data_IF_993190379754
#
_entry.id   IF_993190379754
#
_cell.length_a   1.000
_cell.length_b   1.000
_cell.length_c   1.000
_cell.angle_alpha   90.00
_cell.angle_beta   90.00
_cell.angle_gamma   90.00
#
_symmetry.space_group_name_H-M   'P 1'
#
loop_
_entity.id
_entity.type
_entity.pdbx_description
1 polymer ?
#
# COMPACT_ATOMS: atom_id res chain seq x y z
N UNK A 1 -2.23 -31.72 89.14
CA UNK A 1 -3.15 -31.74 90.42
C UNK A 1 -4.89 -32.10 90.49
N UNK A 2 -4.50 -32.78 91.40
CA UNK A 2 -5.83 -33.14 91.87
C UNK A 2 -6.06 -35.07 91.33
N UNK A 3 -6.03 -36.33 91.73
CA UNK A 3 -7.07 -36.31 92.65
C UNK A 3 -6.79 -36.95 94.19
N UNK A 4 -7.49 -36.12 95.20
CA UNK A 4 -7.07 -37.11 96.49
C UNK A 4 -8.46 -38.61 96.28
N UNK A 5 -7.88 -39.36 96.77
CA UNK A 5 -8.81 -40.29 97.94
C UNK A 5 -8.16 -40.81 99.30
N UNK A 6 -9.29 -40.71 100.45
CA UNK A 6 -9.54 -40.92 100.98
C UNK A 6 -10.12 -42.07 101.57
N UNK A 7 -10.49 -43.33 101.38
CA UNK A 7 -11.19 -44.07 101.71
C UNK A 7 -10.73 -44.89 103.17
N UNK A 8 -11.89 -45.02 104.40
CA UNK A 8 -11.44 -45.55 105.46
C UNK A 8 -11.35 -47.08 105.02
N UNK A 9 -10.62 -47.89 106.47
CA UNK A 9 -10.97 -49.36 106.64
C UNK A 9 -9.57 -50.09 107.28
N UNK A 10 -9.59 -49.92 108.15
CA UNK A 10 -8.15 -50.33 109.19
C UNK A 10 -9.09 -51.44 110.65
N UNK A 11 -8.53 -52.82 110.16
CA UNK A 11 -9.31 -53.52 110.81
C UNK A 11 -8.63 -54.89 111.13
N UNK A 12 -7.76 -55.09 111.76
CA UNK A 12 -7.11 -56.65 112.49
C UNK A 12 -6.47 -56.61 113.53
N UNK A 13 -7.25 -57.72 114.35
CA UNK A 13 -6.40 -58.73 115.13
C UNK A 13 -7.47 -59.68 115.75
N UNK A 14 -7.75 -60.72 115.77
CA UNK A 14 -8.11 -61.41 116.82
C UNK A 14 -7.42 -61.96 118.05
N UNK A 15 -7.98 -63.09 118.20
CA UNK A 15 -7.53 -63.92 119.53
C UNK A 15 -8.07 -63.68 121.14
N UNK A 16 -8.61 -65.02 121.71
CA UNK A 16 -8.58 -66.28 121.58
C UNK A 16 -9.12 -66.72 122.70
N UNK A 17 -10.08 -68.04 122.88
CA UNK A 17 -10.12 -68.98 123.50
C UNK A 17 -11.22 -68.43 124.76
N UNK A 18 -12.24 -69.62 124.58
CA UNK A 18 -12.07 -71.03 125.29
C UNK A 18 -13.64 -71.39 126.07
N UNK A 19 -14.46 -72.78 125.34
CA UNK A 19 -15.75 -73.10 125.73
C UNK A 19 -16.05 -74.36 126.65
N UNK A 20 -16.40 -74.32 127.46
CA UNK A 20 -16.98 -75.37 128.04
C UNK A 20 -17.83 -75.73 129.57
N UNK A 21 -18.37 -76.66 130.14
CA UNK A 21 -19.62 -77.57 129.32
C UNK A 21 -20.41 -78.04 130.46
N UNK A 22 -21.08 -78.57 130.13
CA UNK A 22 -22.81 -79.00 130.86
C UNK A 22 -22.28 -80.10 131.97
N UNK A 23 -22.91 -80.34 132.75
CA UNK A 23 -24.35 -80.84 133.62
C UNK A 23 -23.87 -82.20 133.88
N UNK A 24 -23.90 -82.74 135.04
CA UNK A 24 -24.75 -83.84 135.71
C UNK A 24 -23.85 -85.32 136.28
N UNK A 25 -24.05 -85.84 137.36
CA UNK A 25 -24.36 -86.78 138.08
C UNK A 25 -23.88 -87.99 137.14
N UNK A 26 -23.06 -88.65 139.13
CA UNK A 26 -23.84 -90.37 138.93
C UNK A 26 -22.24 -90.93 139.99
N UNK A 27 -22.80 -91.48 140.93
CA UNK A 27 -22.05 -91.87 142.50
C UNK A 27 -21.14 -93.36 141.60
N UNK A 28 -20.58 -93.29 143.04
CA UNK A 28 -20.04 -94.49 143.61
C UNK A 28 -19.95 -95.70 143.13
N UNK A 29 -19.04 -96.57 143.26
CA UNK A 29 -18.78 -98.19 142.46
C UNK A 29 -18.03 -99.12 143.85
N UNK A 30 -18.70 -100.14 143.45
CA UNK A 30 -17.77 -101.42 144.20
C UNK A 30 -18.51 -102.92 142.76
N UNK A 31 -17.48 -103.88 142.20
CA UNK A 31 -16.37 -103.59 142.33
C UNK A 31 -16.32 -105.32 141.48
N UNK A 32 -15.12 -105.51 140.74
CA UNK A 32 -15.25 -107.27 140.00
C UNK A 32 -14.34 -107.53 139.95
N UNK A 33 -13.72 -108.83 139.73
CA UNK A 33 -12.69 -110.01 140.35
C UNK A 33 -11.72 -110.53 138.87
N UNK A 34 -10.77 -110.95 139.55
CA UNK A 34 -9.76 -110.88 138.25
C UNK A 34 -9.45 -111.36 137.27
N UNK A 35 -10.90 -112.07 136.39
CA UNK A 35 -10.97 -112.48 134.95
C UNK A 35 -11.00 -111.54 134.09
N UNK A 36 -11.21 -110.01 134.45
CA UNK A 36 -11.88 -108.67 133.45
C UNK A 36 -10.32 -107.94 132.89
N UNK A 37 -9.63 -108.67 133.64
CA UNK A 37 -8.14 -107.82 133.60
C UNK A 37 -7.74 -108.17 131.98
N UNK A 38 -7.47 -109.22 131.89
CA UNK A 38 -6.98 -109.51 130.46
C UNK A 38 -7.47 -109.00 129.27
N UNK A 39 -8.80 -108.87 129.32
CA UNK A 39 -9.53 -108.45 128.51
C UNK A 39 -9.03 -106.68 128.14
N UNK A 40 -9.31 -106.51 128.99
CA UNK A 40 -8.74 -104.51 129.01
C UNK A 40 -7.80 -104.16 128.22
N UNK A 41 -6.45 -104.93 128.55
CA UNK A 41 -5.45 -105.08 127.16
C UNK A 41 -5.00 -105.23 126.16
N UNK A 42 -6.28 -106.17 125.60
CA UNK A 42 -6.18 -106.30 124.20
C UNK A 42 -6.65 -105.14 123.47
N UNK A 43 -7.71 -104.49 123.86
CA UNK A 43 -8.44 -103.21 123.40
C UNK A 43 -7.86 -102.27 123.52
N UNK A 44 -7.04 -102.34 124.07
CA UNK A 44 -5.74 -100.96 124.63
C UNK A 44 -5.00 -100.71 123.57
N UNK A 45 -4.18 -101.93 123.16
CA UNK A 45 -3.34 -102.58 121.93
C UNK A 45 -4.01 -101.78 121.03
N UNK A 46 -5.06 -102.56 120.56
CA UNK A 46 -5.79 -102.27 119.54
C UNK A 46 -6.31 -100.44 119.05
N UNK A 47 -6.50 -100.14 120.15
CA UNK A 47 -6.98 -98.38 119.83
C UNK A 47 -5.24 -97.54 119.90
N UNK A 48 -4.44 -98.16 120.57
CA UNK A 48 -2.97 -97.73 120.35
C UNK A 48 -2.68 -97.56 118.76
N UNK A 49 -2.79 -98.89 118.48
CA UNK A 49 -2.67 -98.92 117.11
C UNK A 49 -3.57 -98.16 115.91
N UNK A 50 -4.61 -97.55 116.71
CA UNK A 50 -5.31 -97.38 115.23
C UNK A 50 -5.23 -95.71 115.29
N UNK A 51 -4.83 -94.91 116.62
CA UNK A 51 -4.03 -93.63 116.57
C UNK A 51 -3.08 -93.59 116.20
N UNK A 52 -2.33 -94.39 116.34
CA UNK A 52 -0.70 -94.61 115.48
C UNK A 52 -0.95 -94.48 114.18
N UNK A 53 -1.72 -94.90 113.58
CA UNK A 53 -2.13 -95.03 112.21
C UNK A 53 -2.78 -93.35 111.65
N UNK A 54 -3.94 -93.29 112.32
CA UNK A 54 -4.29 -91.94 112.26
C UNK A 54 -3.27 -90.40 112.10
N UNK A 55 -2.53 -90.57 113.43
CA UNK A 55 -1.30 -89.56 113.40
C UNK A 55 -0.59 -89.65 112.44
N UNK A 56 -0.04 -91.09 111.41
CA UNK A 56 1.31 -90.88 110.63
C UNK A 56 0.29 -90.80 109.11
N UNK A 57 -1.15 -90.91 109.17
CA UNK A 57 -1.95 -90.45 107.88
C UNK A 57 -2.27 -88.78 108.15
N UNK A 58 -2.16 -88.61 109.13
CA UNK A 58 -2.35 -86.80 109.50
C UNK A 58 -0.77 -86.07 109.43
N UNK A 59 0.35 -86.85 109.25
CA UNK A 59 1.87 -86.80 109.14
C UNK A 59 1.59 -86.31 107.65
N UNK A 60 1.30 -87.34 106.73
CA UNK A 60 1.72 -87.09 105.38
C UNK A 60 0.72 -86.41 105.25
N UNK A 61 -0.93 -86.04 105.30
CA UNK A 61 -1.25 -84.88 104.75
C UNK A 61 -0.77 -84.03 105.07
N UNK A 62 -0.17 -83.79 106.26
CA UNK A 62 0.17 -82.70 106.52
C UNK A 62 1.36 -82.19 105.51
N UNK A 63 2.09 -83.03 105.70
CA UNK A 63 3.70 -83.03 104.64
C UNK A 63 3.06 -82.96 103.23
N UNK A 64 1.86 -83.34 102.55
CA UNK A 64 1.66 -83.15 101.34
C UNK A 64 0.79 -81.69 101.19
N UNK A 65 0.37 -81.30 102.89
CA UNK A 65 -0.27 -79.78 102.10
C UNK A 65 1.07 -78.59 102.51
N UNK A 66 2.39 -78.75 103.23
CA UNK A 66 3.47 -78.28 103.49
C UNK A 66 4.29 -78.22 101.82
N UNK A 67 3.91 -79.40 101.17
CA UNK A 67 4.94 -79.77 100.00
C UNK A 67 4.03 -78.75 99.00
N UNK A 68 2.85 -78.75 99.09
CA UNK A 68 2.02 -78.02 97.57
C UNK A 68 2.07 -76.90 98.10
N UNK A 69 2.24 -76.21 99.24
CA UNK A 69 2.40 -74.95 99.52
C UNK A 69 3.51 -74.51 99.26
N UNK A 70 4.68 -75.30 99.29
CA UNK A 70 6.16 -74.51 99.12
C UNK A 70 6.04 -74.56 97.46
N UNK A 71 5.35 -75.86 96.65
CA UNK A 71 5.47 -75.77 95.02
C UNK A 71 4.45 -74.27 94.73
N UNK A 72 3.52 -74.51 95.81
CA UNK A 72 2.55 -72.89 94.97
C UNK A 72 3.37 -71.76 95.16
N UNK A 73 3.96 -71.63 96.41
CA UNK A 73 4.58 -70.67 96.47
C UNK A 73 5.99 -70.39 95.94
N UNK A 74 6.42 -71.08 95.63
CA UNK A 74 7.48 -70.87 94.06
C UNK A 74 6.84 -70.60 92.78
N UNK A 75 5.71 -71.16 92.37
CA UNK A 75 4.84 -70.91 91.32
C UNK A 75 4.81 -69.81 91.35
N UNK A 76 4.00 -68.70 92.83
CA UNK A 76 3.84 -67.62 92.40
C UNK A 76 4.81 -66.57 92.71
N UNK A 77 6.09 -67.36 93.26
CA UNK A 77 7.33 -66.08 93.31
C UNK A 77 8.08 -65.91 91.64
N UNK A 78 7.66 -67.16 91.18
CA UNK A 78 8.12 -67.05 89.20
C UNK A 78 7.22 -66.64 88.38
N UNK A 79 5.87 -66.78 88.72
CA UNK A 79 4.80 -66.02 87.74
C UNK A 79 5.63 -64.07 88.49
N UNK A 80 6.02 -63.93 89.23
CA UNK A 80 5.91 -62.97 90.08
C UNK A 80 7.13 -62.23 89.75
N UNK A 81 8.32 -63.05 89.12
CA UNK A 81 9.60 -62.83 88.59
C UNK A 81 8.96 -62.56 86.77
N UNK A 82 8.60 -63.43 86.11
CA UNK A 82 8.11 -63.36 84.84
C UNK A 82 7.07 -62.20 84.62
N UNK A 83 6.26 -61.51 85.59
CA UNK A 83 5.82 -60.29 85.43
C UNK A 83 6.70 -59.18 85.46
N UNK A 84 7.52 -59.35 86.97
CA UNK A 84 8.63 -58.02 86.73
C UNK A 84 9.55 -58.04 85.28
N UNK A 85 9.74 -58.97 84.76
CA UNK A 85 10.46 -59.30 83.60
C UNK A 85 10.03 -58.98 82.05
N UNK A 86 8.79 -59.21 81.66
CA UNK A 86 7.96 -58.59 81.56
C UNK A 86 7.55 -56.37 81.38
N UNK A 87 7.47 -56.24 82.54
CA UNK A 87 7.49 -54.62 82.83
C UNK A 87 8.94 -54.31 82.90
N UNK A 88 9.97 -54.81 82.85
CA UNK A 88 11.29 -54.50 82.30
C UNK A 88 11.58 -54.19 80.89
N UNK A 89 10.85 -55.61 80.37
CA UNK A 89 10.84 -55.71 78.63
C UNK A 89 10.17 -54.39 78.21
N UNK A 90 8.62 -54.37 78.49
CA UNK A 90 8.32 -53.06 78.24
C UNK A 90 8.50 -51.99 78.49
N UNK A 91 8.93 -51.34 79.28
CA UNK A 91 9.95 -50.39 79.64
C UNK A 91 10.96 -50.24 78.75
N UNK A 92 11.58 -51.12 78.83
CA UNK A 92 13.39 -51.09 77.16
C UNK A 92 12.42 -50.55 76.15
N UNK A 93 11.46 -51.34 75.40
CA UNK A 93 10.40 -51.37 74.32
C UNK A 93 9.73 -49.79 74.24
N UNK A 94 9.62 -49.35 75.11
CA UNK A 94 8.75 -48.24 75.41
C UNK A 94 10.24 -46.97 75.10
N UNK A 95 11.49 -46.90 75.95
CA UNK A 95 12.70 -45.91 75.27
C UNK A 95 12.96 -46.47 74.57
N UNK A 96 13.19 -47.45 73.89
CA UNK A 96 13.73 -47.52 71.91
C UNK A 96 12.77 -46.79 71.01
N UNK A 97 11.14 -47.01 71.46
CA UNK A 97 10.45 -46.20 70.98
C UNK A 97 10.94 -45.03 70.97
N UNK A 98 10.46 -44.51 71.92
CA UNK A 98 10.90 -42.93 72.20
C UNK A 98 12.47 -42.53 71.81
N UNK A 99 13.00 -43.43 71.69
CA UNK A 99 14.57 -42.48 70.87
C UNK A 99 14.72 -42.76 69.43
N UNK A 100 13.52 -43.37 68.87
CA UNK A 100 13.46 -44.04 67.54
C UNK A 100 13.22 -42.37 67.00
N UNK A 101 11.25 -42.21 67.66
CA UNK A 101 10.94 -40.83 67.87
C UNK A 101 11.62 -39.81 67.61
N UNK A 102 12.48 -39.27 68.66
CA UNK A 102 13.24 -38.47 68.60
C UNK A 102 14.70 -38.71 67.55
N UNK A 103 15.04 -39.52 67.02
CA UNK A 103 15.63 -39.88 65.82
C UNK A 103 15.12 -39.20 64.66
N UNK A 104 14.12 -39.88 64.29
CA UNK A 104 12.66 -39.10 63.45
C UNK A 104 12.58 -38.34 63.56
N UNK A 105 12.10 -37.03 64.68
CA UNK A 105 11.97 -35.94 64.51
C UNK A 105 13.04 -34.89 64.28
N UNK A 106 14.44 -35.29 64.52
CA UNK A 106 15.79 -34.91 64.11
C UNK A 106 15.39 -34.53 62.75
N UNK A 107 15.88 -35.67 62.42
CA UNK A 107 15.75 -36.20 60.57
C UNK A 107 15.14 -35.39 59.68
N UNK A 108 13.43 -35.20 60.29
CA UNK A 108 12.32 -34.34 59.96
C UNK A 108 12.79 -32.62 59.86
N UNK A 109 13.39 -32.38 61.19
CA UNK A 109 14.09 -31.37 61.16
C UNK A 109 14.70 -30.80 60.50
N UNK A 110 15.78 -31.57 60.45
CA UNK A 110 16.67 -31.50 59.13
C UNK A 110 16.60 -31.35 57.88
N UNK A 111 15.85 -32.68 57.04
CA UNK A 111 15.20 -32.22 56.30
C UNK A 111 14.45 -30.91 55.68
N UNK A 112 13.42 -30.56 56.44
CA UNK A 112 12.76 -29.34 56.65
C UNK A 112 13.65 -28.58 56.44
N UNK A 113 14.39 -28.03 57.14
CA UNK A 113 15.68 -26.88 57.14
C UNK A 113 16.46 -27.06 55.79
N UNK A 114 16.94 -28.16 55.49
CA UNK A 114 17.46 -28.46 53.97
C UNK A 114 17.04 -28.09 52.88
N UNK A 115 15.46 -28.20 52.63
CA UNK A 115 14.56 -27.68 51.77
C UNK A 115 14.47 -26.50 51.80
N UNK A 116 14.23 -25.64 53.29
CA UNK A 116 13.86 -24.23 53.46
C UNK A 116 15.26 -23.61 52.73
N UNK A 117 16.33 -24.27 52.64
CA UNK A 117 17.41 -23.55 52.43
C UNK A 117 17.76 -23.53 50.77
N UNK A 118 17.55 -24.52 50.65
CA UNK A 118 17.44 -24.76 48.80
C UNK A 118 16.79 -23.97 48.54
N UNK A 119 15.10 -23.93 49.05
CA UNK A 119 14.46 -22.78 48.19
C UNK A 119 14.43 -21.49 48.39
N UNK A 120 15.71 -21.03 49.53
CA UNK A 120 15.77 -19.81 49.75
C UNK A 120 16.90 -19.67 48.91
N UNK A 121 17.98 -20.55 48.53
CA UNK A 121 18.75 -20.33 47.60
C UNK A 121 18.67 -20.26 46.12
N UNK A 122 17.45 -21.05 45.66
CA UNK A 122 17.02 -21.03 44.36
C UNK A 122 15.88 -19.86 44.13
N UNK A 123 15.34 -19.63 45.37
CA UNK A 123 14.72 -18.36 44.82
C UNK A 123 15.81 -17.07 45.07
N UNK A 124 17.08 -17.18 46.17
CA UNK A 124 17.67 -15.92 45.60
C UNK A 124 18.66 -16.06 44.09
N UNK A 125 18.65 -17.09 44.00
CA UNK A 125 19.03 -17.43 42.11
C UNK A 125 18.42 -16.53 41.04
N UNK A 126 16.93 -17.17 41.46
CA UNK A 126 15.89 -16.72 40.57
C UNK A 126 16.15 -15.04 40.35
N UNK A 127 15.70 -14.65 41.63
CA UNK A 127 15.76 -13.18 41.31
C UNK A 127 16.84 -12.20 41.07
N UNK A 128 18.36 -12.99 41.43
CA UNK A 128 19.02 -12.23 40.26
C UNK A 128 19.03 -12.56 38.90
N UNK A 129 18.75 -13.51 38.28
CA UNK A 129 19.03 -13.88 37.34
C UNK A 129 16.96 -13.30 36.61
N UNK A 130 16.56 -12.73 37.43
CA UNK A 130 14.98 -12.36 36.67
C UNK A 130 15.65 -10.06 36.80
N UNK A 131 16.52 -10.16 37.81
CA UNK A 131 17.32 -8.66 38.17
C UNK A 131 18.32 -8.51 36.58
N UNK A 132 19.30 -9.24 36.23
CA UNK A 132 19.98 -9.29 35.17
C UNK A 132 19.39 -9.51 33.69
N UNK A 133 18.35 -10.01 33.24
CA UNK A 133 17.18 -9.99 32.49
C UNK A 133 16.47 -8.63 32.55
N UNK A 134 16.00 -8.29 33.28
CA UNK A 134 15.25 -6.80 33.20
C UNK A 134 16.51 -5.73 33.05
N UNK A 135 17.75 -5.73 33.11
CA UNK A 135 19.10 -5.14 32.79
C UNK A 135 19.34 -5.58 31.62
N UNK A 136 19.71 -6.36 30.67
CA UNK A 136 19.94 -6.72 29.50
C UNK A 136 18.64 -6.29 28.54
N UNK A 137 17.17 -6.50 29.24
CA UNK A 137 15.94 -6.31 28.25
C UNK A 137 16.07 -4.03 28.35
N UNK A 138 16.27 -3.69 29.29
CA UNK A 138 16.82 -2.31 29.83
C UNK A 138 17.92 -1.37 28.72
N UNK A 139 18.96 -2.38 28.70
CA UNK A 139 20.10 -2.27 28.01
C UNK A 139 19.66 -2.31 26.10
N UNK A 140 19.11 -3.43 25.77
CA UNK A 140 18.45 -3.39 24.71
C UNK A 140 18.05 -2.57 23.85
N UNK A 141 16.66 -1.68 24.97
CA UNK A 141 15.93 -0.97 24.45
C UNK A 141 16.23 0.61 24.40
N UNK A 142 17.44 0.18 25.41
CA UNK A 142 17.83 1.94 24.94
C UNK A 142 18.96 2.08 23.68
N UNK A 143 19.65 0.79 23.61
CA UNK A 143 20.35 0.34 22.07
C UNK A 143 19.63 0.87 21.26
N UNK A 144 18.51 -0.09 20.76
CA UNK A 144 17.24 -0.08 19.77
C UNK A 144 16.80 1.87 20.08
N UNK A 145 16.82 2.67 21.02
CA UNK A 145 16.54 3.67 20.62
C UNK A 145 17.18 4.93 20.23
N UNK A 146 18.74 4.56 20.43
CA UNK A 146 19.65 5.01 19.97
C UNK A 146 20.00 4.89 18.63
N UNK A 147 19.72 3.71 18.13
CA UNK A 147 19.75 2.96 16.62
C UNK A 147 18.50 3.85 15.82
N UNK A 148 17.15 4.01 16.39
CA UNK A 148 15.92 4.37 15.87
C UNK A 148 16.66 6.31 15.78
N UNK A 149 17.18 6.57 16.52
CA UNK A 149 17.41 8.26 16.59
C UNK A 149 18.38 8.33 15.77
N UNK A 150 19.58 7.55 15.62
CA UNK A 150 20.85 7.62 14.16
C UNK A 150 20.43 7.69 13.04
N UNK A 151 19.27 6.38 12.69
CA UNK A 151 18.77 6.28 11.06
C UNK A 151 17.59 7.31 11.15
N UNK A 152 17.23 7.69 12.25
CA UNK A 152 16.48 9.01 11.81
C UNK A 152 17.27 10.36 11.39
N UNK A 153 18.24 10.06 11.82
CA UNK A 153 19.11 12.04 11.57
C UNK A 153 19.55 11.22 10.21
N UNK A 154 20.30 9.99 9.95
CA UNK A 154 20.93 9.63 8.97
C UNK A 154 20.07 9.96 7.66
N UNK A 155 18.45 9.46 7.53
CA UNK A 155 17.47 9.72 7.00
C UNK A 155 17.07 11.37 6.66
N UNK A 156 16.94 12.02 7.60
CA UNK A 156 16.97 13.22 7.54
C UNK A 156 18.82 13.98 6.61
N UNK A 157 19.27 13.84 6.74
CA UNK A 157 20.72 14.06 5.81
C UNK A 157 20.89 13.28 4.53
N UNK A 158 20.38 12.45 4.40
CA UNK A 158 20.09 12.07 2.98
C UNK A 158 18.71 12.92 2.06
N UNK A 159 17.73 13.43 2.98
CA UNK A 159 16.40 13.89 2.66
C UNK A 159 17.06 14.98 1.95
N UNK A 160 18.22 16.21 3.11
CA UNK A 160 18.57 16.99 2.60
C UNK A 160 19.72 17.21 1.35
N UNK A 161 20.57 16.14 1.68
CA UNK A 161 21.15 15.95 0.37
C UNK A 161 20.96 15.65 -0.73
N UNK A 162 19.47 15.05 -1.16
CA UNK A 162 18.76 14.98 -2.10
C UNK A 162 18.27 16.36 -2.62
N UNK A 163 17.78 16.96 -1.61
CA UNK A 163 17.16 18.21 -2.20
C UNK A 163 18.26 19.18 -2.35
N UNK A 164 19.25 19.26 -1.88
CA UNK A 164 20.23 19.92 -2.85
C UNK A 164 20.90 19.52 -3.97
N UNK A 165 21.26 18.20 -4.04
CA UNK A 165 21.46 17.87 -5.58
C UNK A 165 20.11 18.14 -6.62
N UNK A 166 18.85 17.92 -6.23
CA UNK A 166 17.98 18.54 -6.82
C UNK A 166 18.10 20.56 -7.27
N UNK A 167 18.38 21.17 -6.27
CA UNK A 167 18.32 22.45 -6.59
C UNK A 167 19.42 22.71 -7.31
N UNK A 168 20.71 21.51 -7.14
CA UNK A 168 21.93 22.10 -7.57
C UNK A 168 21.86 21.75 -9.72
N UNK A 169 20.99 20.61 -9.92
CA UNK A 169 20.31 20.36 -11.34
C UNK A 169 19.76 21.38 -11.71
N UNK A 170 18.39 22.05 -10.95
CA UNK A 170 17.88 22.87 -11.34
C UNK A 170 18.23 24.39 -11.55
N UNK A 171 19.85 24.61 -10.76
CA UNK A 171 20.15 25.80 -10.96
C UNK A 171 21.03 25.21 -12.51
N UNK A 172 21.87 24.18 -12.64
CA UNK A 172 22.51 23.86 -13.80
C UNK A 172 21.42 23.94 -15.09
N UNK A 173 20.29 22.97 -15.13
CA UNK A 173 19.29 23.17 -16.52
C UNK A 173 19.10 25.08 -16.58
N UNK A 174 18.87 26.04 -15.27
CA UNK A 174 18.72 27.19 -15.57
C UNK A 174 19.52 27.96 -16.33
N UNK A 175 21.16 28.15 -15.83
CA UNK A 175 22.45 28.09 -16.94
C UNK A 175 22.14 27.90 -18.49
N UNK A 176 22.29 26.00 -18.54
CA UNK A 176 22.11 25.57 -19.62
C UNK A 176 21.00 26.65 -20.54
N UNK A 177 19.74 26.52 -19.88
CA UNK A 177 18.68 27.91 -20.72
C UNK A 177 19.05 28.89 -21.16
N UNK A 178 19.88 29.20 -20.09
CA UNK A 178 20.08 31.10 -20.29
C UNK A 178 21.33 30.90 -21.34
N UNK A 179 22.25 30.20 -21.36
CA UNK A 179 23.28 29.92 -22.49
C UNK A 179 22.63 29.91 -24.05
N UNK A 180 21.73 28.61 -24.23
CA UNK A 180 20.66 28.31 -25.13
C UNK A 180 20.46 29.89 -25.56
N UNK A 181 19.23 30.40 -24.87
CA UNK A 181 18.81 32.27 -25.01
C UNK A 181 20.05 32.58 -25.58
N UNK A 182 20.78 33.26 -25.12
CA UNK A 182 21.91 33.70 -25.62
C UNK A 182 22.63 33.65 -26.84
N UNK A 183 23.12 32.46 -26.96
CA UNK A 183 23.17 31.67 -28.22
C UNK A 183 21.94 31.92 -29.46
N UNK A 184 21.10 31.99 -29.38
CA UNK A 184 19.85 32.06 -30.36
C UNK A 184 19.65 33.27 -30.61
N UNK A 185 19.78 34.37 -29.30
CA UNK A 185 19.79 35.82 -29.59
C UNK A 185 20.90 36.19 -30.49
N UNK A 186 22.20 35.59 -30.54
CA UNK A 186 23.32 35.96 -31.35
C UNK A 186 23.37 35.40 -32.48
N UNK A 187 22.72 34.29 -32.87
CA UNK A 187 22.39 34.12 -34.10
C UNK A 187 21.33 34.76 -35.23
N UNK A 188 20.23 34.75 -34.37
CA UNK A 188 19.31 35.77 -34.65
C UNK A 188 19.56 37.05 -35.25
N UNK A 189 20.39 38.28 -34.71
CA UNK A 189 21.50 39.02 -34.64
C UNK A 189 22.23 39.02 -35.88
N UNK A 190 23.04 37.55 -36.36
CA UNK A 190 23.83 37.70 -37.02
C UNK A 190 22.97 37.21 -38.33
N UNK A 191 21.72 36.83 -38.33
CA UNK A 191 20.68 36.33 -39.37
C UNK A 191 20.23 37.41 -39.95
N UNK A 192 20.02 38.51 -39.07
CA UNK A 192 19.10 40.03 -39.07
C UNK A 192 20.63 40.47 -40.08
N UNK A 193 21.67 40.59 -39.29
CA UNK A 193 23.14 41.56 -40.28
C UNK A 193 23.10 40.71 -42.11
N UNK A 194 23.03 39.47 -42.08
CA UNK A 194 23.25 38.80 -42.93
C UNK A 194 22.43 39.41 -44.12
N UNK A 195 20.80 39.42 -43.65
CA UNK A 195 19.57 39.74 -44.67
C UNK A 195 20.06 41.29 -44.72
N UNK A 196 20.24 41.98 -43.83
CA UNK A 196 20.43 43.56 -43.87
C UNK A 196 21.93 43.80 -44.84
N UNK A 197 22.58 43.03 -44.95
CA UNK A 197 23.84 43.39 -45.79
C UNK A 197 23.70 42.84 -47.24
N UNK A 198 23.00 41.87 -47.28
CA UNK A 198 22.05 41.12 -48.81
C UNK A 198 21.46 42.63 -49.12
N UNK A 199 20.03 43.40 -48.27
CA UNK A 199 19.51 43.64 -48.91
C UNK A 199 20.17 45.22 -49.46
N UNK A 200 21.35 45.46 -48.72
CA UNK A 200 22.09 46.94 -48.92
C UNK A 200 22.96 46.74 -50.22
N UNK A 201 23.55 45.33 -50.35
CA UNK A 201 24.19 45.12 -51.43
C UNK A 201 23.14 44.90 -52.67
N UNK A 202 22.04 44.42 -52.78
CA UNK A 202 21.20 44.49 -53.74
C UNK A 202 20.72 45.53 -54.91
N UNK A 203 20.21 46.88 -53.34
CA UNK A 203 20.40 48.38 -53.70
C UNK A 203 21.15 48.76 -54.62
N UNK A 204 22.40 48.65 -53.52
CA UNK A 204 23.99 49.38 -54.38
C UNK A 204 24.17 48.64 -56.37
N UNK A 205 23.48 47.56 -56.43
CA UNK A 205 23.60 46.84 -57.52
C UNK A 205 22.90 47.80 -58.41
N UNK A 206 21.67 47.55 -57.61
CA UNK A 206 20.77 48.52 -58.85
C UNK A 206 20.90 49.53 -58.97
N UNK A 207 21.41 50.37 -58.09
CA UNK A 207 21.76 51.60 -58.10
C UNK A 207 23.15 51.51 -59.22
N UNK A 208 23.59 50.91 -58.96
CA UNK A 208 25.43 51.13 -60.46
C UNK A 208 24.60 50.54 -61.53
N UNK A 209 23.43 49.76 -61.69
CA UNK A 209 22.99 49.20 -62.92
C UNK A 209 22.29 50.47 -63.78
N UNK A 210 21.41 51.37 -62.63
CA UNK A 210 20.68 52.48 -63.12
C UNK A 210 21.54 53.77 -63.52
N UNK A 211 22.53 53.65 -63.05
CA UNK A 211 23.95 54.13 -62.86
C UNK A 211 24.40 54.34 -64.56
N UNK A 212 24.63 52.98 -64.69
CA UNK A 212 25.45 53.00 -65.66
C UNK A 212 24.58 52.42 -67.35
N UNK A 213 22.81 52.26 -66.78
CA UNK A 213 22.32 52.51 -68.25
C UNK A 213 21.78 53.99 -68.22
N UNK A 214 21.66 54.53 -67.70
CA UNK A 214 21.92 56.58 -67.43
C UNK A 214 23.22 56.82 -68.21
N UNK A 215 24.36 56.62 -68.09
CA UNK A 215 25.45 56.94 -68.67
C UNK A 215 25.39 56.39 -69.85
N UNK A 216 25.28 55.08 -70.19
CA UNK A 216 25.30 54.62 -71.94
C UNK A 216 24.31 55.19 -72.79
N UNK A 217 22.81 55.58 -72.18
CA UNK A 217 21.81 56.75 -72.57
C UNK A 217 22.76 57.76 -72.92
N UNK A 218 23.17 58.82 -72.26
CA UNK A 218 23.72 59.69 -72.25
C UNK A 218 24.77 59.89 -73.28
N UNK A 219 25.93 59.03 -73.36
CA UNK A 219 27.04 58.43 -74.33
C UNK A 219 25.90 58.82 -75.96
N UNK A 220 25.28 57.44 -76.01
CA UNK A 220 24.28 56.94 -77.33
C UNK A 220 23.77 58.91 -77.68
N UNK A 221 23.24 59.72 -76.72
CA UNK A 221 22.83 60.78 -76.89
C UNK A 221 23.55 61.60 -77.30
N UNK A 222 24.74 61.49 -76.66
CA UNK A 222 25.89 62.85 -77.09
C UNK A 222 26.53 62.20 -78.58
N UNK A 223 26.53 60.79 -78.82
CA UNK A 223 27.22 60.21 -80.32
C UNK A 223 25.93 61.34 -81.33
N UNK A 224 24.61 60.70 -80.95
CA UNK A 224 23.59 61.02 -81.70
C UNK A 224 24.01 62.90 -81.89
N UNK A 225 23.87 63.50 -80.98
CA UNK A 225 23.98 65.00 -81.24
C UNK A 225 25.42 65.19 -82.22
N UNK A 226 26.89 65.04 -82.29
CA UNK A 226 27.56 64.96 -82.48
C UNK A 226 27.52 64.43 -83.86
N UNK A 227 26.81 63.51 -84.24
CA UNK A 227 26.34 63.11 -85.56
C UNK A 227 25.75 64.12 -86.55
N UNK A 228 24.45 64.49 -85.97
CA UNK A 228 23.69 65.63 -86.54
C UNK A 228 24.28 66.85 -86.18
N UNK A 229 25.17 66.98 -85.75
CA UNK A 229 25.91 68.58 -85.84
C UNK A 229 26.84 68.11 -87.23
N UNK A 230 27.89 67.00 -87.42
CA UNK A 230 27.96 66.83 -88.49
C UNK A 230 27.59 66.60 -90.27
N UNK A 231 26.05 66.11 -90.02
CA UNK A 231 25.41 65.93 -90.71
C UNK A 231 24.93 67.42 -91.52
N UNK A 232 24.57 67.91 -90.67
CA UNK A 232 24.34 69.93 -90.67
C UNK A 232 25.28 70.92 -90.92
N UNK A 233 26.74 70.45 -90.97
CA UNK A 233 27.84 70.81 -91.38
C UNK A 233 28.49 70.60 -92.65
N UNK A 234 27.75 69.17 -93.10
CA UNK A 234 28.32 69.00 -94.35
C UNK A 234 27.06 69.61 -95.08
N UNK A 235 25.64 69.68 -94.63
CA UNK A 235 24.63 70.24 -95.37
C UNK A 235 24.66 71.80 -95.34
N UNK A 236 25.35 72.59 -94.39
CA UNK A 236 25.69 73.54 -94.41
C UNK A 236 26.88 74.05 -95.86
N UNK A 237 27.53 72.92 -95.43
CA UNK A 237 28.79 73.18 -97.08
C UNK A 237 28.12 72.68 -98.61
N UNK A 238 27.22 71.66 -98.23
CA UNK A 238 26.51 71.09 -99.40
C UNK A 238 25.78 72.64 -100.07
N UNK A 239 24.97 73.14 -98.86
CA UNK A 239 24.44 74.42 -99.24
C UNK A 239 25.43 75.86 -99.74
N UNK A 240 26.66 76.12 -98.92
CA UNK A 240 27.58 77.01 -99.41
C UNK A 240 28.29 76.89 -100.97
N UNK A 241 28.55 75.56 -101.28
CA UNK A 241 28.78 74.68 -102.11
C UNK A 241 28.08 75.31 -103.78
N UNK A 242 26.48 74.50 -103.18
CA UNK A 242 25.45 75.09 -104.25
C UNK A 242 25.17 76.37 -104.59
N UNK A 243 25.44 77.20 -103.54
CA UNK A 243 25.32 78.91 -103.47
C UNK A 243 26.81 79.72 -104.37
N UNK A 244 27.59 78.68 -104.20
CA UNK A 244 29.15 78.97 -104.76
C UNK A 244 29.13 78.62 -106.28
N UNK A 245 28.36 77.53 -106.52
CA UNK A 245 28.10 76.81 -107.29
C UNK A 245 27.13 77.48 -108.36
N UNK A 246 26.26 77.96 -108.28
CA UNK A 246 25.14 78.72 -108.35
C UNK A 246 25.65 80.34 -109.16
N UNK A 247 26.62 80.59 -108.34
CA UNK A 247 27.02 82.03 -108.52
C UNK A 247 28.49 81.85 -109.72
N UNK A 248 28.61 80.75 -109.90
CA UNK A 248 29.49 80.39 -111.04
C UNK A 248 28.77 79.56 -112.18
N UNK A 249 27.57 79.00 -111.33
CA UNK A 249 26.56 79.12 -113.21
C UNK A 249 26.05 80.48 -113.51
N UNK A 250 25.59 81.53 -112.73
CA UNK A 250 25.11 82.61 -112.76
C UNK A 250 26.41 83.89 -113.55
N UNK A 251 27.14 83.46 -113.37
CA UNK A 251 28.25 84.16 -114.32
C UNK A 251 28.69 83.70 -115.66
N UNK A 252 28.60 82.13 -115.12
CA UNK A 252 28.78 81.11 -116.62
C UNK A 252 27.05 81.50 -117.39
N UNK A 253 26.60 81.32 -117.40
CA UNK A 253 25.04 81.46 -117.29
C UNK A 253 24.84 83.50 -117.99
N UNK A 254 25.37 84.38 -117.60
CA UNK A 254 25.74 85.60 -117.89
C UNK A 254 26.53 85.58 -118.82
N UNK A 255 27.23 84.27 -119.01
CA UNK A 255 28.04 84.74 -120.28
C UNK A 255 27.26 84.11 -121.24
N UNK A 256 26.42 82.68 -121.05
CA UNK A 256 25.77 82.04 -122.25
C UNK A 256 24.70 83.17 -122.69
N UNK A 257 24.10 83.75 -121.85
CA UNK A 257 22.86 84.64 -121.93
C UNK A 257 23.18 85.86 -123.08
N UNK A 258 24.33 86.39 -122.69
CA UNK A 258 25.06 87.28 -123.82
C UNK A 258 25.62 86.46 -125.43
N UNK A 259 25.76 84.91 -125.06
CA UNK A 259 25.58 83.97 -126.56
C UNK A 259 24.04 84.19 -126.97
N UNK A 260 23.09 83.32 -125.92
CA UNK A 260 21.66 83.10 -126.48
C UNK A 260 20.55 83.99 -126.50
N UNK A 261 20.96 85.15 -125.95
CA UNK A 261 20.30 86.53 -126.20
C UNK A 261 20.41 86.80 -127.47
N UNK A 262 21.35 86.18 -128.43
CA UNK A 262 21.08 85.92 -130.07
C UNK A 262 20.50 84.53 -130.76
N UNK A 263 20.53 83.86 -129.47
CA UNK A 263 19.67 82.51 -129.98
C UNK A 263 18.28 82.07 -129.89
N UNK A 264 18.02 82.79 -128.83
CA UNK A 264 16.58 82.51 -128.53
C UNK A 264 15.86 83.30 -129.07
N UNK A 265 16.06 84.20 -130.15
CA UNK A 265 15.32 84.85 -131.53
C UNK A 265 14.72 83.55 -132.18
N UNK A 266 14.79 82.72 -131.74
CA UNK A 266 14.78 81.78 -132.69
C UNK A 266 14.10 79.86 -132.44
N UNK A 267 13.83 80.04 -131.22
CA UNK A 267 13.24 78.81 -130.59
C UNK A 267 11.55 79.45 -129.70
N UNK A 268 10.85 80.25 -129.92
CA UNK A 268 9.75 80.24 -129.06
C UNK A 268 8.81 79.64 -129.43
N UNK A 269 8.88 78.87 -130.88
CA UNK A 269 7.67 78.06 -131.51
C UNK A 269 6.97 76.94 -131.27
N UNK A 270 7.13 76.23 -130.42
CA UNK A 270 7.16 74.96 -130.11
C UNK A 270 6.69 74.35 -129.10
N UNK A 271 5.99 75.17 -128.11
CA UNK A 271 6.03 74.16 -126.41
C UNK A 271 3.93 74.35 -126.46
N UNK A 272 3.30 74.07 -127.26
CA UNK A 272 1.97 73.93 -127.46
C UNK A 272 1.24 72.62 -126.82
N UNK A 273 2.08 71.25 -127.25
CA UNK A 273 1.66 70.10 -126.98
C UNK A 273 1.55 69.66 -125.77
N UNK A 274 2.12 69.84 -124.42
CA UNK A 274 2.37 69.57 -123.04
C UNK A 274 0.90 69.20 -122.37
N UNK A 275 -0.18 70.01 -122.69
CA UNK A 275 -1.35 70.12 -122.07
C UNK A 275 -2.40 69.00 -121.91
N UNK A 276 -1.83 67.78 -123.28
CA UNK A 276 -2.64 66.90 -123.03
C UNK A 276 -2.49 65.52 -122.49
N UNK A 277 -1.34 65.17 -121.89
CA UNK A 277 -0.62 63.79 -121.89
C UNK A 277 -1.65 63.91 -119.95
N UNK A 278 -1.70 64.98 -119.45
CA UNK A 278 -2.01 65.86 -118.24
C UNK A 278 -3.08 64.66 -117.58
N UNK A 279 -4.13 64.85 -118.84
CA UNK A 279 -5.27 64.74 -118.48
C UNK A 279 -5.82 63.05 -118.32
N UNK A 280 -5.30 62.33 -119.20
CA UNK A 280 -5.27 60.78 -118.73
C UNK A 280 -4.93 60.29 -117.76
N UNK A 281 -3.83 60.85 -116.99
CA UNK A 281 -2.99 59.78 -115.86
C UNK A 281 -3.95 59.94 -114.68
N UNK A 282 -5.06 60.71 -114.29
CA UNK A 282 -5.98 61.36 -113.35
C UNK A 282 -7.41 60.51 -113.52
N UNK A 283 -7.57 59.48 -114.85
CA UNK A 283 -8.20 58.89 -115.07
C UNK A 283 -7.84 57.10 -114.37
N UNK A 284 -6.22 56.95 -114.30
CA UNK A 284 -6.25 55.57 -114.26
C UNK A 284 -6.09 55.39 -112.52
N UNK A 285 -5.86 56.50 -111.77
CA UNK A 285 -5.57 56.68 -110.51
C UNK A 285 -6.83 56.02 -109.41
N UNK A 286 -7.95 56.30 -110.05
CA UNK A 286 -9.39 55.93 -109.25
C UNK A 286 -9.72 54.86 -108.35
N UNK A 287 -9.55 54.21 -109.05
CA UNK A 287 -9.93 52.72 -108.99
C UNK A 287 -8.90 51.82 -107.75
N UNK A 288 -7.45 51.72 -107.71
CA UNK A 288 -6.56 51.66 -106.72
C UNK A 288 -7.33 52.31 -105.63
N UNK A 289 -7.47 53.30 -105.41
CA UNK A 289 -7.87 54.49 -104.45
C UNK A 289 -8.98 53.69 -103.45
N UNK A 290 -10.31 53.41 -104.12
CA UNK A 290 -11.42 52.74 -103.99
C UNK A 290 -11.44 51.42 -102.97
N UNK A 291 -10.29 50.96 -103.76
CA UNK A 291 -9.60 49.14 -103.19
C UNK A 291 -9.05 49.20 -101.72
N UNK A 292 -8.01 50.21 -101.59
CA UNK A 292 -7.36 50.18 -100.32
C UNK A 292 -8.75 51.22 -99.10
N UNK A 293 -9.23 51.82 -99.69
CA UNK A 293 -10.13 52.69 -98.63
C UNK A 293 -11.10 51.34 -98.39
N UNK A 294 -11.97 50.32 -99.03
CA UNK A 294 -12.53 48.86 -98.32
C UNK A 294 -11.51 48.20 -97.56
N UNK A 295 -10.14 47.99 -97.55
CA UNK A 295 -9.49 46.82 -97.14
C UNK A 295 -9.20 48.16 -95.71
N UNK A 296 -9.05 49.09 -95.58
CA UNK A 296 -8.99 49.97 -94.40
C UNK A 296 -9.68 49.76 -93.49
N UNK A 297 -11.36 49.50 -93.84
CA UNK A 297 -12.48 49.53 -93.19
C UNK A 297 -12.65 48.25 -92.90
N UNK A 298 -11.93 47.06 -93.70
CA UNK A 298 -12.00 46.20 -92.97
C UNK A 298 -10.91 45.47 -91.91
N UNK A 299 -9.82 46.27 -92.11
CA UNK A 299 -8.67 45.93 -91.47
C UNK A 299 -9.49 46.69 -89.66
N UNK A 300 -9.98 47.81 -89.93
CA UNK A 300 -10.78 48.54 -88.49
C UNK A 300 -11.70 47.59 -87.53
N UNK A 301 -12.63 46.56 -88.67
CA UNK A 301 -13.33 45.78 -87.95
C UNK A 301 -12.87 44.82 -87.25
N UNK A 302 -11.68 44.28 -88.07
CA UNK A 302 -10.60 42.83 -87.06
C UNK A 302 -9.72 43.50 -86.07
N UNK A 303 -9.41 44.70 -86.32
CA UNK A 303 -9.02 45.78 -84.73
C UNK A 303 -10.03 45.67 -84.00
N UNK A 304 -11.14 45.82 -84.16
CA UNK A 304 -12.32 46.05 -83.09
C UNK A 304 -12.90 45.17 -82.28
N UNK A 305 -12.50 43.38 -83.37
CA UNK A 305 -13.09 42.47 -82.87
C UNK A 305 -11.39 42.01 -81.85
N UNK A 306 -10.61 42.07 -82.20
CA UNK A 306 -9.78 41.57 -81.70
C UNK A 306 -9.33 42.61 -80.41
N UNK A 307 -9.85 43.72 -80.13
CA UNK A 307 -10.11 44.19 -79.22
C UNK A 307 -10.78 43.99 -77.85
N UNK A 308 -11.74 43.55 -78.71
CA UNK A 308 -13.00 42.26 -77.56
C UNK A 308 -12.38 41.23 -77.45
N UNK A 309 -11.92 40.53 -77.85
CA UNK A 309 -11.20 39.02 -77.77
C UNK A 309 -10.31 39.38 -76.39
N UNK A 310 -9.13 40.66 -76.93
CA UNK A 310 -8.30 40.91 -75.74
C UNK A 310 -8.64 40.98 -74.65
N UNK A 311 -10.27 41.89 -74.32
CA UNK A 311 -10.60 42.19 -72.96
C UNK A 311 -11.49 40.62 -72.07
N UNK A 312 -11.91 40.02 -73.34
CA UNK A 312 -12.53 38.69 -72.71
C UNK A 312 -11.74 37.52 -72.59
N UNK A 313 -10.28 37.82 -73.02
CA UNK A 313 -9.31 36.88 -72.72
C UNK A 313 -8.35 36.90 -71.25
N UNK A 314 -8.52 38.46 -70.93
CA UNK A 314 -7.93 39.15 -69.76
C UNK A 314 -9.21 38.59 -68.70
N UNK A 315 -10.97 38.72 -68.96
CA UNK A 315 -11.28 38.67 -67.48
C UNK A 315 -11.79 37.25 -67.61
N UNK A 316 -11.62 35.97 -68.67
CA UNK A 316 -11.59 34.71 -68.51
C UNK A 316 -9.67 34.37 -67.58
N UNK A 317 -8.60 35.02 -68.03
CA UNK A 317 -7.53 34.88 -67.02
C UNK A 317 -7.65 35.44 -65.93
N UNK A 318 -8.50 36.14 -65.26
CA UNK A 318 -9.12 36.72 -63.72
C UNK A 318 -9.73 35.34 -63.11
N UNK A 319 -10.57 35.24 -64.00
CA UNK A 319 -11.22 34.21 -63.40
C UNK A 319 -10.63 32.78 -62.68
N UNK A 320 -9.64 32.32 -63.81
CA UNK A 320 -9.07 31.49 -63.87
C UNK A 320 -7.93 31.06 -62.62
N UNK A 321 -7.57 32.49 -62.32
CA UNK A 321 -6.64 32.11 -61.22
C UNK A 321 -7.62 32.32 -60.34
N UNK A 322 -8.75 33.11 -59.96
CA UNK A 322 -9.56 32.86 -58.88
C UNK A 322 -10.04 31.74 -58.69
N UNK A 323 -10.30 31.07 -59.56
CA UNK A 323 -10.44 29.55 -59.34
C UNK A 323 -9.68 28.68 -58.77
N UNK A 324 -8.30 28.87 -59.28
CA UNK A 324 -7.42 28.02 -59.45
C UNK A 324 -6.89 28.53 -57.54
N UNK A 325 -7.26 29.40 -56.56
CA UNK A 325 -7.13 30.13 -55.68
C UNK A 325 -8.15 29.43 -54.93
N UNK A 326 -9.44 29.34 -55.02
CA UNK A 326 -10.67 28.14 -54.75
C UNK A 326 -9.81 27.03 -54.60
N UNK A 327 -9.61 26.36 -55.89
CA UNK A 327 -9.12 24.98 -55.70
C UNK A 327 -8.00 24.76 -54.56
N UNK A 328 -6.60 25.92 -54.58
CA UNK A 328 -5.84 25.58 -53.51
C UNK A 328 -6.26 25.29 -52.04
N UNK A 329 -7.21 26.20 -52.04
CA UNK A 329 -7.92 26.49 -50.30
C UNK A 329 -8.63 25.03 -50.37
N UNK A 330 -9.50 24.72 -50.79
CA UNK A 330 -10.18 23.36 -50.67
C UNK A 330 -9.59 22.83 -50.93
N UNK A 331 -8.32 22.43 -51.59
CA UNK A 331 -7.31 21.05 -50.61
C UNK A 331 -6.57 21.33 -49.88
N UNK A 332 -6.80 22.37 -49.21
CA UNK A 332 -5.85 22.68 -48.14
C UNK A 332 -6.87 22.19 -46.91
N UNK A 333 -7.93 22.58 -46.78
CA UNK A 333 -9.23 22.48 -46.07
C UNK A 333 -9.48 20.98 -46.40
N UNK A 334 -9.89 20.36 -47.55
CA UNK A 334 -9.85 18.84 -47.53
C UNK A 334 -8.34 17.82 -46.67
N UNK A 335 -7.41 18.47 -46.49
CA UNK A 335 -6.15 17.51 -46.24
C UNK A 335 -6.26 17.89 -44.34
N UNK A 336 -6.62 19.16 -43.83
CA UNK A 336 -7.27 19.40 -42.46
C UNK A 336 -8.07 18.44 -42.13
N UNK A 337 -9.32 18.11 -42.96
CA UNK A 337 -10.61 17.36 -42.88
C UNK A 337 -10.01 15.95 -42.29
N UNK A 338 -8.81 15.73 -43.28
CA UNK A 338 -8.88 14.65 -43.11
C UNK A 338 -7.99 13.83 -42.05
N UNK A 339 -6.86 15.00 -42.02
CA UNK A 339 -5.97 14.37 -40.68
C UNK A 339 -7.16 14.93 -39.30
N UNK A 340 -7.80 15.54 -39.34
CA UNK A 340 -8.80 15.48 -37.88
C UNK A 340 -9.56 14.48 -38.13
N UNK A 341 -9.99 13.84 -39.44
CA UNK A 341 -10.98 12.65 -39.36
C UNK A 341 -9.94 11.55 -38.82
N UNK A 342 -8.72 11.44 -39.31
CA UNK A 342 -7.75 9.96 -38.84
C UNK A 342 -7.59 10.24 -37.01
N UNK A 343 -7.64 11.76 -36.70
CA UNK A 343 -7.45 11.26 -35.15
C UNK A 343 -8.37 10.76 -34.60
N UNK A 344 -9.68 11.29 -34.82
CA UNK A 344 -11.34 11.09 -33.87
C UNK A 344 -10.67 9.42 -34.36
N UNK A 345 -10.95 8.92 -35.54
CA UNK A 345 -10.56 7.46 -35.57
C UNK A 345 -10.00 6.87 -34.81
N UNK A 346 -8.62 7.18 -34.38
CA UNK A 346 -7.97 6.50 -33.56
C UNK A 346 -8.10 6.57 -32.01
N UNK A 347 -8.76 7.86 -31.64
CA UNK A 347 -9.32 8.41 -30.58
C UNK A 347 -10.21 7.35 -30.28
N UNK A 348 -11.06 7.12 -31.19
CA UNK A 348 -12.56 6.36 -31.11
C UNK A 348 -11.61 4.71 -30.91
N UNK A 349 -10.97 4.33 -31.49
CA UNK A 349 -10.40 3.51 -31.84
C UNK A 349 -9.65 2.56 -30.54
N UNK A 350 -9.00 3.60 -30.15
CA UNK A 350 -8.68 3.64 -28.60
C UNK A 350 -9.36 3.44 -27.26
N UNK A 351 -10.50 4.20 -27.51
CA UNK A 351 -11.88 4.53 -26.46
C UNK A 351 -12.37 2.62 -26.72
N UNK A 352 -12.87 2.26 -27.65
CA UNK A 352 -12.66 0.90 -28.10
C UNK A 352 -12.14 -0.28 -27.38
N UNK A 353 -11.03 0.13 -27.90
CA UNK A 353 -9.23 -1.09 -27.17
C UNK A 353 -9.68 -0.86 -25.53
N UNK A 354 -9.73 0.31 -24.96
CA UNK A 354 -10.35 0.50 -23.77
C UNK A 354 -11.27 -0.23 -23.08
N UNK A 355 -12.35 -0.01 -23.54
CA UNK A 355 -13.37 -0.32 -23.37
C UNK A 355 -13.87 -1.72 -23.05
N UNK A 356 -13.30 -2.51 -24.45
CA UNK A 356 -13.19 -3.97 -24.20
C UNK A 356 -12.39 -4.63 -22.94
N UNK A 357 -10.82 -3.91 -23.35
CA UNK A 357 -10.51 -4.50 -22.21
C UNK A 357 -10.74 -3.88 -20.26
N UNK A 358 -11.56 -2.88 -20.17
CA UNK A 358 -12.55 -2.69 -19.00
C UNK A 358 -13.47 -4.02 -18.41
N UNK A 359 -13.98 -4.26 -20.07
CA UNK A 359 -14.86 -5.06 -19.69
C UNK A 359 -14.30 -6.51 -19.39
N UNK A 360 -13.44 -7.04 -20.16
CA UNK A 360 -12.35 -8.19 -19.68
C UNK A 360 -12.04 -8.36 -18.06
N UNK A 361 -11.51 -7.02 -17.88
CA UNK A 361 -11.28 -6.82 -16.62
C UNK A 361 -12.13 -7.17 -15.14
N UNK A 362 -13.19 -6.66 -15.60
CA UNK A 362 -14.51 -6.14 -14.62
C UNK A 362 -14.87 -7.80 -14.84
N UNK A 363 -15.55 -8.53 -16.17
CA UNK A 363 -15.73 -9.66 -15.65
C UNK A 363 -14.50 -11.26 -15.62
N UNK A 364 -13.25 -10.39 -15.71
CA UNK A 364 -12.22 -11.36 -14.63
C UNK A 364 -12.43 -11.36 -13.10
N UNK A 365 -12.53 -10.37 -12.51
CA UNK A 365 -12.52 -10.07 -11.30
C UNK A 365 -13.83 -10.34 -10.86
N UNK A 366 -14.66 -10.26 -11.31
CA UNK A 366 -16.22 -10.88 -11.27
C UNK A 366 -16.43 -12.31 -11.30
N UNK A 367 -15.84 -13.13 -12.41
CA UNK A 367 -15.45 -14.37 -12.30
C UNK A 367 -14.74 -15.35 -11.13
N UNK A 368 -13.41 -14.11 -10.62
CA UNK A 368 -12.86 -14.81 -9.84
C UNK A 368 -13.58 -15.08 -8.03
N UNK A 369 -14.32 -14.03 -7.93
CA UNK A 369 -14.65 -13.21 -7.09
C UNK A 369 -15.83 -14.43 -6.65
N UNK A 370 -16.67 -14.74 -8.10
CA UNK A 370 -17.96 -15.94 -8.19
C UNK A 370 -16.86 -17.22 -7.78
N UNK A 371 -16.25 -17.77 -8.80
CA UNK A 371 -15.76 -18.94 -8.32
C UNK A 371 -15.20 -19.08 -6.97
N UNK A 372 -14.53 -17.89 -5.78
CA UNK A 372 -13.99 -17.89 -4.76
C UNK A 372 -15.23 -18.36 -3.52
N UNK A 373 -16.17 -17.84 -3.63
CA UNK A 373 -17.62 -17.56 -3.07
C UNK A 373 -18.26 -18.96 -3.74
N UNK A 374 -18.03 -19.44 -4.87
CA UNK A 374 -18.75 -20.94 -5.33
C UNK A 374 -18.06 -21.87 -4.16
N UNK A 375 -16.98 -21.74 -4.45
CA UNK A 375 -15.58 -22.69 -3.40
C UNK A 375 -15.89 -22.51 -1.84
N UNK A 376 -16.23 -21.41 -1.61
CA UNK A 376 -16.77 -21.41 0.34
C UNK A 376 -17.78 -22.27 0.18
N UNK A 377 -18.59 -21.58 -1.11
CA UNK A 377 -19.98 -22.50 -0.44
C UNK A 377 -19.91 -23.71 -0.72
N UNK A 378 -19.42 -24.43 -0.85
CA UNK A 378 -18.63 -25.91 -1.71
C UNK A 378 -18.37 -26.75 -0.18
N UNK A 379 -17.22 -25.85 0.25
CA UNK A 379 -16.28 -26.58 1.80
C UNK A 379 -17.46 -26.18 2.32
N UNK A 380 -18.22 -25.06 2.61
CA UNK A 380 -19.47 -25.06 3.94
C UNK A 380 -20.62 -25.98 3.54
N UNK A 381 -21.20 -26.88 2.49
CA UNK A 381 -21.81 -27.55 2.33
C UNK A 381 -21.24 -28.67 3.11
N UNK A 382 -19.84 -29.31 2.78
CA UNK A 382 -19.33 -30.41 2.82
C UNK A 382 -18.81 -30.39 4.16
N UNK A 383 -18.59 -29.15 5.02
CA UNK A 383 -18.85 -29.41 6.65
C UNK A 383 -20.10 -29.67 7.03
N UNK A 384 -21.09 -28.74 6.38
CA UNK A 384 -22.39 -28.81 6.74
C UNK A 384 -22.71 -30.46 7.05
N UNK A 385 -22.63 -30.96 6.04
CA UNK A 385 -23.01 -33.13 5.31
C UNK A 385 -22.16 -33.51 6.16
N UNK A 386 -20.77 -32.88 6.56
CA UNK A 386 -19.49 -33.73 8.19
C UNK A 386 -20.55 -33.80 9.16
N UNK A 387 -21.04 -32.60 9.80
CA UNK A 387 -21.54 -32.20 10.86
C UNK A 387 -22.98 -32.79 11.33
N UNK A 388 -23.84 -33.08 9.90
CA UNK A 388 -25.16 -33.47 9.71
C UNK A 388 -24.79 -35.62 10.03
N UNK A 389 -23.73 -35.38 9.47
CA UNK A 389 -23.71 -36.96 9.62
C UNK A 389 -22.88 -37.48 10.81
N UNK A 390 -22.22 -36.51 11.75
CA UNK A 390 -21.83 -36.76 12.55
C UNK A 390 -22.76 -36.29 13.81
N UNK A 391 -24.13 -35.64 13.63
CA UNK A 391 -24.91 -35.67 14.51
C UNK A 391 -26.36 -36.78 14.00
N UNK A 392 -26.10 -37.43 12.77
CA UNK A 392 -26.61 -38.55 12.32
C UNK A 392 -26.29 -39.42 13.56
N UNK A 393 -25.34 -40.09 13.05
CA UNK A 393 -24.43 -40.75 14.16
C UNK A 393 -24.49 -41.04 15.47
N UNK A 394 -24.38 -39.40 16.06
CA UNK A 394 -24.58 -39.64 17.72
C UNK A 394 -25.89 -39.13 18.10
N UNK A 395 -26.86 -39.32 16.92
CA UNK A 395 -28.34 -39.54 17.78
C UNK A 395 -28.96 -41.08 17.14
N UNK A 396 -28.05 -41.33 16.84
CA UNK A 396 -29.02 -42.83 16.07
C UNK A 396 -27.34 -43.92 17.08
N UNK A 397 -27.08 -43.58 17.77
CA UNK A 397 -26.16 -44.22 18.76
C UNK A 397 -26.53 -43.86 20.23
N UNK A 398 -26.92 -42.76 20.33
CA UNK A 398 -27.96 -42.47 21.80
C UNK A 398 -29.04 -42.81 21.76
N UNK A 399 -29.71 -43.95 21.78
CA UNK A 399 -31.85 -44.26 22.04
C UNK A 399 -32.57 -43.17 23.07
N UNK A 400 -31.99 -41.55 22.20
CA UNK A 400 -32.44 -40.62 22.88
C UNK A 400 -33.57 -39.93 21.75
N UNK A 401 -34.48 -40.57 20.97
CA UNK A 401 -34.98 -39.82 20.06
C UNK A 401 -36.49 -39.08 20.44
N UNK A 402 -37.11 -38.89 21.61
CA UNK A 402 -38.21 -38.40 21.78
C UNK A 402 -38.04 -36.92 22.57
N UNK A 403 -37.20 -36.65 23.76
CA UNK A 403 -37.27 -35.31 24.90
C UNK A 403 -36.45 -34.62 24.07
N UNK A 404 -35.90 -34.97 23.29
CA UNK A 404 -33.98 -33.81 22.95
C UNK A 404 -34.30 -33.22 21.94
N UNK A 405 -35.71 -33.48 21.04
CA UNK A 405 -36.14 -32.58 20.32
C UNK A 405 -37.02 -31.23 20.66
N UNK A 406 -37.84 -31.51 21.44
CA UNK A 406 -37.78 -30.50 22.17
C UNK A 406 -37.33 -29.42 22.81
N UNK A 407 -36.03 -29.76 23.28
CA UNK A 407 -34.76 -29.11 24.06
C UNK A 407 -34.33 -28.20 22.72
N UNK A 408 -34.19 -29.39 21.35
CA UNK A 408 -33.74 -28.28 19.90
C UNK A 408 -34.71 -27.38 19.60
N UNK A 409 -35.74 -27.63 19.70
CA UNK A 409 -36.44 -26.51 19.28
C UNK A 409 -36.63 -25.42 19.81
N UNK A 410 -36.50 -25.23 21.47
CA UNK A 410 -35.85 -24.23 22.60
C UNK A 410 -34.70 -23.71 22.52
N UNK A 411 -33.59 -24.84 22.14
CA UNK A 411 -32.43 -23.86 21.83
C UNK A 411 -32.22 -23.18 20.11
N UNK A 412 -33.20 -23.39 19.30
CA UNK A 412 -32.95 -23.38 17.82
C UNK A 412 -33.40 -21.65 18.05
N UNK A 413 -34.73 -21.63 18.69
CA UNK A 413 -35.91 -20.71 18.83
C UNK A 413 -34.44 -19.22 19.57
N UNK A 414 -33.86 -19.67 20.48
CA UNK A 414 -33.07 -18.36 21.38
C UNK A 414 -31.68 -18.13 20.21
N UNK A 415 -31.59 -19.35 19.62
CA UNK A 415 -30.52 -18.88 18.99
C UNK A 415 -30.71 -17.77 17.39
N UNK A 416 -32.27 -17.62 17.15
CA UNK A 416 -32.99 -16.98 16.04
C UNK A 416 -33.59 -15.63 16.96
N UNK A 417 -33.79 -15.68 17.97
CA UNK A 417 -33.80 -14.22 18.76
C UNK A 417 -32.56 -13.62 18.78
N UNK A 418 -31.70 -14.74 19.15
CA UNK A 418 -30.18 -13.63 19.34
C UNK A 418 -29.61 -13.48 18.33
N UNK A 419 -29.80 -14.16 16.89
CA UNK A 419 -29.70 -13.44 15.42
C UNK A 419 -30.06 -12.29 14.94
N UNK A 420 -32.02 -12.55 15.28
CA UNK A 420 -32.75 -11.15 15.00
C UNK A 420 -32.17 -10.07 15.76
N UNK A 421 -31.23 -10.04 17.44
CA UNK A 421 -31.22 -9.20 17.97
C UNK A 421 -29.86 -8.37 17.53
N UNK A 422 -29.11 -9.54 17.12
CA UNK A 422 -27.65 -9.13 16.20
C UNK A 422 -27.89 -8.34 15.15
N UNK A 423 -28.94 -8.66 13.99
CA UNK A 423 -29.24 -7.62 13.32
C UNK A 423 -29.81 -6.27 13.72
N UNK A 424 -30.43 -6.04 14.80
CA UNK A 424 -31.66 -5.01 15.06
C UNK A 424 -29.94 -3.91 15.43
N UNK A 425 -28.96 -4.66 16.30
CA UNK A 425 -27.88 -3.82 17.09
C UNK A 425 -26.59 -2.96 15.66
N UNK A 426 -26.83 -4.04 14.38
CA UNK A 426 -26.19 -3.78 13.07
C UNK A 426 -26.83 -2.46 12.76
N UNK A 427 -27.55 -2.58 12.63
CA UNK A 427 -28.82 -1.89 11.87
C UNK A 427 -28.97 -0.18 12.22
N UNK A 428 -29.23 -0.25 13.96
CA UNK A 428 -28.97 0.90 14.78
C UNK A 428 -27.28 1.45 15.16
N UNK A 429 -26.55 0.65 14.78
CA UNK A 429 -25.05 0.89 14.83
C UNK A 429 -25.15 2.43 13.56
N UNK A 430 -25.44 1.22 12.03
CA UNK A 430 -25.54 2.30 10.88
C UNK A 430 -26.36 3.62 11.01
N UNK A 431 -26.99 3.82 11.52
CA UNK A 431 -28.36 4.93 11.59
C UNK A 431 -27.77 5.35 12.79
N UNK A 432 -26.83 4.96 14.02
CA UNK A 432 -26.27 6.37 15.03
C UNK A 432 -25.29 6.86 14.06
N UNK A 433 -24.31 5.59 13.12
CA UNK A 433 -23.19 6.38 12.58
C UNK A 433 -23.69 7.22 11.32
N UNK A 434 -24.64 7.27 10.51
CA UNK A 434 -24.91 7.78 9.61
C UNK A 434 -25.90 9.59 10.53
N UNK A 435 -26.17 9.17 11.50
CA UNK A 435 -26.99 10.60 12.20
C UNK A 435 -25.77 11.58 12.98
N UNK A 436 -24.47 10.45 13.83
CA UNK A 436 -23.29 11.31 13.45
C UNK A 436 -22.58 11.87 12.22
N UNK A 437 -22.25 11.09 11.36
CA UNK A 437 -21.30 12.27 10.13
C UNK A 437 -22.31 13.19 10.03
N UNK A 438 -23.94 13.01 9.61
CA UNK A 438 -24.80 14.10 9.08
C UNK A 438 -24.41 15.44 10.23
N UNK A 439 -24.42 15.27 11.28
CA UNK A 439 -24.08 16.08 12.45
C UNK A 439 -22.85 16.79 12.36
N UNK A 440 -21.72 16.07 11.99
CA UNK A 440 -20.41 16.88 11.58
C UNK A 440 -20.41 17.57 9.97
N UNK A 441 -21.09 17.21 9.51
CA UNK A 441 -21.08 17.63 8.21
C UNK A 441 -21.92 19.06 8.15
N UNK A 442 -23.12 19.02 9.12
CA UNK A 442 -24.03 20.19 9.42
C UNK A 442 -22.66 21.22 10.11
N UNK A 443 -21.99 21.09 11.50
CA UNK A 443 -21.24 21.80 11.84
C UNK A 443 -20.39 22.25 11.15
N UNK A 444 -19.56 21.46 9.95
CA UNK A 444 -19.05 21.83 9.08
C UNK A 444 -19.32 23.35 8.69
N UNK A 445 -20.43 22.63 7.84
CA UNK A 445 -20.65 23.73 7.14
C UNK A 445 -20.94 25.12 8.10
N UNK A 446 -21.96 24.68 9.14
CA UNK A 446 -21.71 26.14 10.15
C UNK A 446 -20.49 27.02 10.61
N UNK A 447 -19.23 26.22 11.03
CA UNK A 447 -17.95 26.84 11.23
C UNK A 447 -17.48 27.50 9.58
N UNK A 448 -17.69 26.84 8.63
CA UNK A 448 -17.21 27.42 7.59
C UNK A 448 -18.03 28.83 6.97
N UNK A 449 -19.39 28.85 7.62
CA UNK A 449 -19.85 30.15 7.39
C UNK A 449 -19.46 31.54 8.18
N UNK A 450 -19.12 30.79 9.43
CA UNK A 450 -18.44 32.06 10.67
C UNK A 450 -17.43 31.84 10.66
N UNK A 451 -16.50 31.43 8.93
CA UNK A 451 -14.67 31.98 8.77
C UNK A 451 -13.93 31.13 9.61
N UNK A 452 -14.27 29.95 10.01
CA UNK A 452 -13.25 29.02 10.81
C UNK A 452 -13.17 28.01 9.84
N UNK A 453 -12.25 27.47 8.67
CA UNK A 453 -11.82 26.22 8.22
C UNK A 453 -11.62 25.25 9.28
N UNK A 454 -12.11 24.22 9.09
CA UNK A 454 -11.82 22.40 9.89
C UNK A 454 -10.39 22.34 10.10
N UNK A 455 -9.38 22.49 9.00
CA UNK A 455 -8.13 22.23 9.21
C UNK A 455 -7.21 23.17 10.17
N UNK A 456 -7.93 23.71 10.92
CA UNK A 456 -7.21 25.03 11.50
C UNK A 456 -7.88 24.19 13.47
N UNK A 457 -8.75 23.71 13.51
CA UNK A 457 -9.37 22.93 14.80
C UNK A 457 -8.57 21.67 15.38
N UNK A 458 -7.57 21.11 14.51
CA UNK A 458 -6.81 20.30 14.97
C UNK A 458 -7.71 18.94 15.49
N UNK A 459 -8.93 18.30 14.95
CA UNK A 459 -9.75 17.46 15.27
C UNK A 459 -8.93 15.83 14.87
N UNK A 460 -9.22 14.92 15.78
CA UNK A 460 -8.64 13.71 14.96
C UNK A 460 -9.10 13.14 14.01
N UNK A 461 -8.83 12.36 13.06
CA UNK A 461 -9.27 12.28 11.50
C UNK A 461 -10.51 10.63 12.11
N UNK A 462 -10.94 10.44 13.24
CA UNK A 462 -11.78 9.75 13.49
C UNK A 462 -13.28 10.10 13.67
N UNK A 463 -13.50 11.31 13.23
CA UNK A 463 -14.58 11.91 13.26
C UNK A 463 -15.02 12.02 11.95
N UNK A 464 -14.16 12.16 10.88
CA UNK A 464 -13.78 12.16 9.38
C UNK A 464 -14.64 10.76 8.45
N UNK A 465 -14.43 9.43 9.03
CA UNK A 465 -14.56 8.07 8.62
C UNK A 465 -14.76 6.94 9.53
N UNK A 466 -15.83 7.13 10.07
CA UNK A 466 -16.48 5.49 10.93
C UNK A 466 -16.24 4.49 9.55
N UNK A 467 -15.80 3.60 9.00
CA UNK A 467 -15.40 2.91 7.69
C UNK A 467 -17.66 1.83 7.79
N UNK A 468 -18.25 2.41 6.73
CA UNK A 468 -19.45 1.68 6.26
C UNK A 468 -18.80 0.23 6.70
#
# INVERSE_FOLDING_TARGET
MGPKKKGDGKKKKGGKGKGGKKSKDGAGPSGPTPEQLKAQVATLTADKAKEENERNRMQIDRDKVASFWDIKKKEHEHALALVRNKDVEREQLQERQQAEIKVYNQRMKHLLYEQQNIVGSVKAENEVALKLQRQQAAQRESQLLNDLRTLKDNKKEMELNYEDTIKQMKLDHAKEITKMRQQFDLDAQDLIAKTDKKIKQTRDNDEFQRKQEIHEIEERKNMHITDLMKKHEKAFSEIKCYYNDITQNNLDLIKTLKEDVTDMKKREAANEKLMYEIAQENRRLTEPLTRALKEVENLRKQMAQYDKDKHSLQQLRLQHVDALKHVQNLEWEYRLLQEKLEKVQAERDDLYARFESCIFDVQQKCGVKSLLLEKRVQVLLEQLEKKDTQLGEAMGASKLLDATSGAKFGIDKVIDTKNQKIKRLYYELGRVTKAHNSVVKAFQSKLAEFGVPLEQMGLPEYIAKLPV
#
